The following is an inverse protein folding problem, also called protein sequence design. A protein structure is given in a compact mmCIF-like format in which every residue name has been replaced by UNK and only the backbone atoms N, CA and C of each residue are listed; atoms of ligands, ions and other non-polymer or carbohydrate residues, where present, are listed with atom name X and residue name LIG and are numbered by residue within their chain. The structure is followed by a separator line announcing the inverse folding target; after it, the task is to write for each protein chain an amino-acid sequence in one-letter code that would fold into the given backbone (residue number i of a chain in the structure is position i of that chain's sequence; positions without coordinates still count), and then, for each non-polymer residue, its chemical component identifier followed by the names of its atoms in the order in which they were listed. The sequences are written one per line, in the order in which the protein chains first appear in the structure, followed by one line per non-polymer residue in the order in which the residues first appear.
data_IF_294846172876
#
_entry.id   IF_294846172876
#
_cell.length_a   1.000
_cell.length_b   1.000
_cell.length_c   1.000
_cell.angle_alpha   90.00
_cell.angle_beta   90.00
_cell.angle_gamma   90.00
#
_symmetry.space_group_name_H-M   'P 1'
#
loop_
_entity.id
_entity.type
_entity.pdbx_description
1 polymer ?
#
# COMPACT_ATOMS: atom_id res chain seq x y z
N UNK A 1 5.03 24.50 -14.58
CA UNK A 1 3.54 24.59 -15.12
C UNK A 1 4.01 24.09 -16.69
N UNK A 2 4.79 24.47 -17.35
CA UNK A 2 4.75 23.81 -18.54
C UNK A 2 4.92 21.76 -18.83
N UNK A 3 5.48 21.23 -18.10
CA UNK A 3 5.46 19.64 -18.06
C UNK A 3 4.12 19.27 -17.47
N UNK A 4 3.38 19.48 -16.89
CA UNK A 4 1.67 19.62 -15.94
C UNK A 4 0.94 19.27 -17.40
N UNK A 5 0.96 20.55 -18.04
CA UNK A 5 -0.29 20.48 -19.40
C UNK A 5 0.46 20.06 -20.57
N UNK A 6 2.04 19.83 -20.53
CA UNK A 6 2.12 18.28 -21.75
C UNK A 6 1.39 16.80 -21.24
N UNK A 7 1.83 16.52 -19.61
CA UNK A 7 1.38 15.26 -19.30
C UNK A 7 -0.60 15.31 -19.65
N UNK A 8 -0.62 16.32 -19.03
CA UNK A 8 -2.49 16.00 -19.40
C UNK A 8 -2.45 16.10 -20.86
N UNK A 9 -1.64 16.45 -21.70
CA UNK A 9 -2.36 16.78 -23.35
C UNK A 9 -1.72 15.32 -23.88
N UNK A 10 -0.75 14.92 -23.12
CA UNK A 10 -0.46 13.09 -23.59
C UNK A 10 -1.59 12.14 -23.49
N UNK A 11 -2.27 12.51 -21.90
CA UNK A 11 -2.68 11.43 -21.37
C UNK A 11 -4.07 11.57 -22.17
N UNK A 12 -4.61 12.97 -22.52
CA UNK A 12 -6.02 12.96 -23.01
C UNK A 12 -5.70 12.11 -24.68
N UNK A 13 -4.87 12.82 -25.12
CA UNK A 13 -4.34 12.14 -26.58
C UNK A 13 -4.51 10.34 -26.67
N UNK A 14 -3.74 10.09 -25.72
CA UNK A 14 -3.83 8.17 -25.27
C UNK A 14 -5.12 7.73 -25.06
N UNK A 15 -6.22 8.56 -24.31
CA UNK A 15 -7.42 8.32 -24.14
C UNK A 15 -8.25 8.24 -25.27
N UNK A 16 -8.10 9.44 -26.27
CA UNK A 16 -8.86 9.43 -27.02
C UNK A 16 -8.57 8.26 -28.41
N UNK A 17 -7.13 7.93 -28.33
CA UNK A 17 -6.74 6.88 -29.22
C UNK A 17 -7.36 5.33 -28.66
N UNK A 18 -7.87 5.14 -27.53
CA UNK A 18 -7.94 3.76 -27.00
C UNK A 18 -9.49 4.16 -26.96
N UNK A 19 -10.25 4.88 -27.24
CA UNK A 19 -11.95 5.12 -27.48
C UNK A 19 -11.52 4.98 -28.59
N UNK A 20 -11.28 5.15 -29.92
CA UNK A 20 -11.05 5.17 -30.86
C UNK A 20 -10.60 3.63 -31.28
N UNK A 21 -9.80 3.30 -30.85
CA UNK A 21 -8.93 1.47 -30.91
C UNK A 21 -10.37 1.29 -30.23
N UNK A 22 -11.13 0.94 -29.28
CA UNK A 22 -11.68 0.25 -28.51
C UNK A 22 -13.13 0.53 -29.25
N UNK A 23 -13.69 1.34 -30.31
CA UNK A 23 -14.98 1.20 -30.80
C UNK A 23 -14.35 0.77 -32.45
N UNK A 24 -13.23 0.88 -32.80
CA UNK A 24 -13.17 0.19 -34.52
C UNK A 24 -12.92 -1.52 -34.17
N UNK A 25 -11.96 -2.01 -33.15
CA UNK A 25 -12.06 -2.93 -33.15
C UNK A 25 -13.81 -3.69 -32.96
N UNK A 26 -14.66 -3.30 -32.38
CA UNK A 26 -16.01 -3.29 -32.44
C UNK A 26 -16.94 -3.09 -33.27
N UNK A 27 -16.40 -2.98 -34.77
CA UNK A 27 -17.44 -2.07 -36.06
C UNK A 27 -18.14 -1.74 -35.17
N UNK A 28 -17.56 -0.34 -34.26
CA UNK A 28 -18.88 0.82 -34.14
C UNK A 28 -18.38 1.62 -35.44
N UNK A 29 -19.37 2.51 -35.58
CA UNK A 29 -19.39 3.64 -36.25
C UNK A 29 -19.43 4.83 -35.44
N UNK A 30 -18.88 5.67 -35.61
CA UNK A 30 -19.38 7.19 -34.27
C UNK A 30 -20.45 7.82 -34.18
N UNK A 31 -21.32 7.19 -35.51
CA UNK A 31 -22.73 7.44 -35.55
C UNK A 31 -23.38 6.66 -34.05
N UNK A 32 -22.81 5.74 -34.30
CA UNK A 32 -23.37 4.12 -33.76
C UNK A 32 -23.56 4.10 -32.11
N UNK A 33 -22.60 4.89 -31.93
CA UNK A 33 -21.56 5.20 -30.52
C UNK A 33 -22.47 6.06 -30.20
N UNK A 34 -22.57 7.15 -30.84
CA UNK A 34 -23.28 8.75 -30.51
C UNK A 34 -24.56 8.24 -29.88
N UNK A 35 -25.59 7.71 -30.61
CA UNK A 35 -26.67 7.29 -30.30
C UNK A 35 -26.87 5.81 -29.31
N UNK A 36 -25.98 4.83 -28.71
CA UNK A 36 -25.89 4.25 -27.79
C UNK A 36 -24.91 4.94 -26.93
N UNK A 37 -24.29 5.71 -26.59
CA UNK A 37 -24.07 6.34 -25.64
C UNK A 37 -25.09 7.75 -24.80
N UNK A 38 -26.20 8.38 -26.07
CA UNK A 38 -26.68 9.42 -25.46
C UNK A 38 -25.54 10.31 -25.25
N UNK A 39 -24.21 10.67 -26.56
CA UNK A 39 -24.19 12.15 -26.90
C UNK A 39 -23.76 11.84 -28.29
N UNK A 40 -22.97 13.44 -28.40
CA UNK A 40 -22.96 13.87 -30.13
C UNK A 40 -22.16 13.31 -31.25
N UNK A 41 -22.47 13.47 -31.98
CA UNK A 41 -21.21 12.74 -32.86
C UNK A 41 -19.68 13.46 -32.86
N UNK A 42 -20.42 14.59 -33.07
CA UNK A 42 -18.81 15.63 -32.95
C UNK A 42 -18.62 15.67 -31.66
N UNK A 43 -18.72 15.36 -30.81
CA UNK A 43 -18.23 14.66 -28.87
C UNK A 43 -17.26 13.54 -28.67
N UNK A 44 -17.78 12.44 -29.55
CA UNK A 44 -16.93 11.59 -30.17
C UNK A 44 -15.71 11.71 -30.49
N UNK A 45 -16.05 12.65 -31.89
CA UNK A 45 -14.83 13.12 -32.62
C UNK A 45 -13.72 13.78 -31.85
N UNK A 46 -14.13 14.67 -30.98
CA UNK A 46 -13.18 15.49 -30.05
C UNK A 46 -12.74 14.85 -28.96
N UNK A 47 -13.53 13.48 -28.37
CA UNK A 47 -12.72 12.58 -27.51
C UNK A 47 -11.94 11.92 -28.45
N UNK A 48 -12.08 11.01 -29.06
CA UNK A 48 -11.38 10.82 -30.12
C UNK A 48 -10.21 10.88 -30.00
N UNK A 49 -10.00 12.41 -30.82
CA UNK A 49 -8.99 13.47 -30.92
C UNK A 49 -8.18 14.11 -29.81
N UNK A 50 -8.43 13.52 -28.66
CA UNK A 50 -7.87 13.66 -27.18
C UNK A 50 -8.65 15.55 -26.97
N UNK A 51 -9.32 15.95 -27.55
CA UNK A 51 -9.55 17.31 -27.23
C UNK A 51 -10.39 17.86 -25.83
N UNK A 52 -9.86 18.32 -25.42
CA UNK A 52 -10.65 18.52 -24.18
C UNK A 52 -10.98 18.03 -22.82
N UNK A 53 -11.41 18.31 -21.49
CA UNK A 53 -11.59 16.95 -20.84
C UNK A 53 -12.84 16.68 -20.74
N UNK A 54 -13.07 14.95 -20.66
CA UNK A 54 -14.26 14.44 -20.79
C UNK A 54 -14.59 14.42 -19.15
N UNK A 55 -15.55 14.88 -18.75
CA UNK A 55 -16.20 13.97 -17.43
C UNK A 55 -16.18 12.86 -17.18
N UNK A 56 -16.01 12.08 -16.41
CA UNK A 56 -15.90 10.95 -15.66
C UNK A 56 -17.39 10.08 -16.38
N UNK A 57 -18.56 10.72 -15.86
CA UNK A 57 -20.12 10.07 -16.41
C UNK A 57 -19.98 10.28 -17.89
N UNK A 58 -19.36 10.91 -18.14
CA UNK A 58 -19.19 10.53 -19.88
C UNK A 58 -18.59 9.61 -20.48
N UNK A 59 -17.24 9.33 -19.91
CA UNK A 59 -16.44 8.81 -20.51
C UNK A 59 -17.10 7.31 -19.92
N UNK A 60 -17.70 7.10 -18.81
CA UNK A 60 -18.24 5.56 -18.39
C UNK A 60 -19.64 5.68 -19.81
N UNK A 61 -20.54 6.09 -19.87
CA UNK A 61 -21.80 6.13 -20.84
C UNK A 61 -20.94 5.87 -22.10
N UNK A 62 -19.91 6.16 -22.53
CA UNK A 62 -18.96 5.96 -24.11
C UNK A 62 -18.47 4.24 -23.66
N UNK A 63 -17.93 3.95 -22.42
CA UNK A 63 -17.43 2.83 -21.68
C UNK A 63 -18.15 1.55 -21.84
N UNK A 64 -19.77 1.93 -21.52
CA UNK A 64 -21.04 0.79 -21.57
C UNK A 64 -21.13 0.77 -22.73
N UNK A 65 -21.26 1.87 -23.71
CA UNK A 65 -21.95 2.00 -25.15
C UNK A 65 -20.80 1.02 -25.59
N UNK A 66 -19.54 0.98 -25.73
CA UNK A 66 -18.60 -0.10 -26.50
C UNK A 66 -18.64 -1.73 -25.91
N UNK A 67 -19.22 -1.81 -24.84
CA UNK A 67 -19.37 -2.94 -23.74
C UNK A 67 -17.73 -2.74 -23.41
N UNK A 68 -17.18 -2.32 -22.85
CA UNK A 68 -15.82 -1.95 -22.27
C UNK A 68 -15.96 -1.49 -20.76
N UNK A 69 -15.06 -1.82 -19.57
CA UNK A 69 -14.68 -1.36 -18.55
C UNK A 69 -14.41 0.15 -18.37
N UNK A 70 -15.05 1.12 -17.60
CA UNK A 70 -14.44 2.65 -17.35
C UNK A 70 -12.54 2.37 -17.41
N UNK A 71 -12.00 1.34 -16.51
CA UNK A 71 -10.80 1.22 -16.66
C UNK A 71 -9.76 0.96 -17.81
N UNK A 72 -10.15 -0.16 -18.32
CA UNK A 72 -9.32 -0.25 -20.36
C UNK A 72 -9.63 1.13 -20.89
N UNK A 73 -10.21 2.09 -20.63
CA UNK A 73 -9.51 3.28 -21.53
C UNK A 73 -8.95 4.42 -20.55
N UNK A 74 -8.64 4.22 -19.29
CA UNK A 74 -7.98 5.24 -18.34
C UNK A 74 -6.60 4.82 -18.14
N UNK A 75 -6.28 3.50 -18.20
CA UNK A 75 -5.03 2.82 -17.51
C UNK A 75 -3.88 2.14 -18.86
N UNK A 76 -5.00 2.37 -19.86
CA UNK A 76 -4.19 1.76 -21.28
C UNK A 76 -3.06 0.61 -20.97
N UNK A 77 -4.13 -0.48 -21.22
CA UNK A 77 -3.35 -1.95 -21.04
C UNK A 77 -3.11 -2.49 -22.06
N UNK A 78 -2.84 -1.79 -23.89
CA UNK A 78 -2.34 -1.74 -24.96
C UNK A 78 -1.37 -2.75 -25.03
N UNK A 79 -0.93 -3.15 -23.88
CA UNK A 79 0.39 -3.91 -24.50
C UNK A 79 0.64 -5.46 -23.85
N UNK A 80 -0.85 -6.10 -23.32
CA UNK A 80 -0.80 -7.23 -23.05
C UNK A 80 -1.91 -7.87 -24.08
N UNK A 81 -1.94 -8.47 -24.93
CA UNK A 81 -3.45 -9.09 -25.42
C UNK A 81 -3.93 -10.30 -24.62
N UNK A 82 -3.56 -10.60 -23.24
CA UNK A 82 -4.33 -11.74 -22.56
C UNK A 82 -4.77 -10.54 -21.51
N UNK A 83 -4.79 -9.41 -21.23
CA UNK A 83 -4.84 -8.44 -20.12
C UNK A 83 -6.28 -9.00 -19.41
N UNK A 84 -7.28 -8.73 -20.42
CA UNK A 84 -8.62 -8.72 -20.22
C UNK A 84 -8.85 -10.29 -19.39
N UNK A 85 -8.71 -11.29 -20.60
CA UNK A 85 -8.28 -12.63 -19.58
C UNK A 85 -7.69 -12.88 -17.98
N UNK A 86 -6.78 -12.09 -17.65
CA UNK A 86 -5.82 -12.14 -16.95
C UNK A 86 -6.70 -11.70 -15.62
N UNK A 87 -6.92 -10.25 -15.53
CA UNK A 87 -8.20 -9.68 -15.25
C UNK A 87 -9.10 -10.57 -14.71
N UNK A 88 -10.20 -11.50 -15.37
CA UNK A 88 -11.35 -12.15 -15.35
C UNK A 88 -10.97 -13.40 -14.58
N UNK A 89 -9.71 -13.79 -14.82
CA UNK A 89 -9.17 -15.24 -13.86
C UNK A 89 -8.63 -14.67 -12.45
N UNK A 90 -8.08 -13.39 -12.63
CA UNK A 90 -7.91 -12.83 -11.04
C UNK A 90 -8.88 -12.46 -10.10
N UNK A 91 -10.04 -11.80 -11.08
CA UNK A 91 -11.30 -11.87 -10.21
C UNK A 91 -12.08 -12.74 -9.54
N UNK A 92 -11.44 -13.91 -10.11
CA UNK A 92 -12.76 -15.30 -9.73
C UNK A 92 -11.52 -16.29 -8.74
N UNK A 93 -10.59 -15.68 -9.11
CA UNK A 93 -9.22 -16.55 -8.32
C UNK A 93 -9.88 -16.88 -6.89
N UNK A 94 -9.48 -17.93 -6.24
CA UNK A 94 -8.95 -18.43 -4.84
C UNK A 94 -7.66 -17.48 -4.18
N UNK A 95 -8.32 -17.32 -2.87
CA UNK A 95 -6.75 -16.86 -2.10
C UNK A 95 -5.62 -17.53 -2.30
N UNK A 96 -5.46 -19.21 -2.56
CA UNK A 96 -4.39 -19.73 -2.48
C UNK A 96 -4.18 -20.11 -4.27
N UNK A 97 -5.02 -19.41 -5.54
CA UNK A 97 -4.60 -19.53 -6.69
C UNK A 97 -4.14 -18.10 -7.01
N UNK A 98 -4.52 -16.65 -6.51
CA UNK A 98 -3.70 -15.81 -6.24
C UNK A 98 -2.45 -15.35 -5.53
N UNK A 99 -1.92 -16.42 -4.74
CA UNK A 99 -1.11 -16.79 -3.71
C UNK A 99 0.15 -17.36 -4.40
N UNK A 100 -0.13 -18.65 -5.30
CA UNK A 100 0.57 -19.29 -6.24
C UNK A 100 0.88 -18.68 -7.33
N UNK A 101 -0.28 -17.47 -8.11
CA UNK A 101 0.18 -16.84 -9.70
C UNK A 101 1.33 -15.91 -8.84
N UNK A 102 1.58 -15.01 -7.47
CA UNK A 102 2.07 -14.10 -7.08
C UNK A 102 3.44 -15.00 -6.76
N UNK A 103 3.64 -16.22 -6.81
CA UNK A 103 4.74 -16.79 -6.16
C UNK A 103 5.70 -16.60 -7.69
N UNK A 104 5.05 -17.00 -8.47
CA UNK A 104 5.39 -17.31 -10.12
C UNK A 104 5.56 -16.45 -10.33
N UNK A 105 4.66 -14.90 -10.41
CA UNK A 105 5.33 -13.18 -11.23
C UNK A 105 6.29 -12.68 -10.49
N UNK A 106 6.76 -12.85 -8.96
CA UNK A 106 7.63 -12.37 -8.14
C UNK A 106 9.13 -13.26 -7.98
N UNK A 107 9.05 -14.45 -9.45
CA UNK A 107 10.40 -14.92 -8.82
C UNK A 107 10.61 -15.59 -7.89
N UNK A 108 9.50 -16.08 -7.14
CA UNK A 108 9.56 -16.37 -5.51
C UNK A 108 9.88 -18.37 -5.53
N UNK A 109 8.72 -18.73 -6.90
CA UNK A 109 8.79 -20.16 -6.74
C UNK A 109 10.13 -21.22 -6.22
N UNK A 110 11.51 -20.59 -5.79
CA UNK A 110 12.57 -21.54 -5.65
C UNK A 110 12.87 -21.36 -4.02
N UNK A 111 12.45 -20.48 -3.46
CA UNK A 111 12.35 -20.66 -2.46
C UNK A 111 11.43 -20.14 -0.95
N UNK A 112 10.98 -21.99 -0.61
CA UNK A 112 10.90 -22.48 0.28
C UNK A 112 11.99 -22.48 1.35
N UNK A 113 12.58 -20.97 1.32
CA UNK A 113 13.72 -21.24 2.32
C UNK A 113 13.25 -21.19 3.71
N UNK A 114 14.08 -21.90 4.87
CA UNK A 114 13.95 -21.98 5.88
C UNK A 114 13.88 -20.72 6.39
N UNK A 115 12.63 -20.44 6.95
CA UNK A 115 11.50 -19.57 7.44
C UNK A 115 12.59 -18.31 8.74
N UNK A 116 12.80 -17.59 7.88
CA UNK A 116 13.90 -16.47 8.27
C UNK A 116 13.10 -15.89 9.75
N UNK A 117 14.03 -16.00 10.59
CA UNK A 117 14.07 -15.18 12.35
C UNK A 117 13.70 -13.85 11.71
N UNK A 118 12.82 -13.31 11.09
CA UNK A 118 12.15 -12.11 11.44
C UNK A 118 10.85 -11.28 11.52
N UNK A 119 10.81 -10.67 12.39
CA UNK A 119 9.53 -10.22 12.18
C UNK A 119 9.03 -8.54 11.84
N UNK A 120 8.21 -8.15 11.26
CA UNK A 120 7.77 -6.92 11.24
C UNK A 120 6.72 -6.46 12.27
N UNK A 121 6.73 -5.46 12.93
CA UNK A 121 5.75 -4.26 14.05
C UNK A 121 4.88 -3.65 13.11
N UNK A 122 3.48 -3.75 12.92
CA UNK A 122 2.83 -2.95 12.48
C UNK A 122 1.61 -2.40 13.17
N UNK A 123 1.41 -0.95 12.60
CA UNK A 123 0.42 -0.55 13.32
C UNK A 123 0.05 1.26 13.35
N UNK A 124 -0.80 1.84 13.85
CA UNK A 124 -0.41 3.15 13.95
C UNK A 124 0.65 3.96 14.34
N UNK A 125 0.69 5.38 14.10
CA UNK A 125 1.60 5.91 15.07
C UNK A 125 1.01 6.13 16.80
N UNK A 126 1.99 5.95 18.01
CA UNK A 126 1.58 5.79 18.97
C UNK A 126 1.45 4.56 19.56
N UNK A 127 1.62 2.88 18.31
CA UNK A 127 0.79 1.71 18.82
C UNK A 127 2.28 1.32 19.57
N UNK A 128 3.47 1.91 20.13
CA UNK A 128 4.12 1.01 20.69
C UNK A 128 5.08 0.09 19.61
N UNK A 129 5.45 0.25 18.09
CA UNK A 129 6.24 -0.23 17.70
C UNK A 129 7.77 -0.41 17.78
N UNK A 130 8.46 0.96 18.76
CA UNK A 130 9.48 1.23 18.30
C UNK A 130 9.84 1.08 19.69
N UNK A 131 9.09 0.92 20.98
CA UNK A 131 9.47 0.84 22.51
C UNK A 131 9.67 -0.62 22.50
N UNK A 132 8.42 -1.03 22.05
CA UNK A 132 8.44 -3.18 22.26
C UNK A 132 9.28 -3.55 21.44
N UNK A 133 9.78 -3.07 20.47
CA UNK A 133 10.60 -3.63 18.98
C UNK A 133 11.50 -4.05 20.09
N UNK A 134 12.34 -2.18 20.40
CA UNK A 134 13.78 -2.47 21.07
C UNK A 134 13.87 -3.86 22.67
N UNK A 135 12.83 -3.30 23.58
CA UNK A 135 12.57 -4.29 24.14
C UNK A 135 12.59 -5.73 24.14
N UNK A 136 11.62 -5.80 23.60
CA UNK A 136 11.67 -7.14 22.88
C UNK A 136 12.89 -7.97 22.39
N UNK A 137 13.69 -7.26 20.83
CA UNK A 137 14.89 -7.41 20.41
C UNK A 137 15.87 -7.53 21.37
N UNK A 138 15.82 -6.82 22.32
CA UNK A 138 16.86 -7.07 23.69
C UNK A 138 17.21 -8.62 24.50
N UNK A 139 15.89 -8.40 24.82
CA UNK A 139 15.12 -9.45 25.60
C UNK A 139 15.54 -11.23 24.70
N UNK A 140 15.21 -11.37 23.54
CA UNK A 140 15.22 -12.16 22.72
C UNK A 140 16.57 -12.40 22.13
N UNK A 141 17.85 -11.34 22.04
CA UNK A 141 19.15 -11.51 21.59
C UNK A 141 18.88 -10.89 20.03
N UNK A 142 17.99 -10.48 19.63
CA UNK A 142 17.86 -10.07 17.76
C UNK A 142 18.03 -8.46 17.98
N UNK A 143 18.19 -8.34 16.36
CA UNK A 143 18.80 -7.11 16.31
C UNK A 143 17.28 -6.09 16.09
N UNK A 144 17.19 -4.92 16.15
CA UNK A 144 16.41 -4.15 16.32
C UNK A 144 16.53 -2.81 15.11
N UNK A 145 15.49 -2.63 14.35
CA UNK A 145 15.66 -1.86 12.97
C UNK A 145 14.49 -0.80 12.95
N UNK A 146 14.64 0.32 12.65
CA UNK A 146 13.28 1.24 12.46
C UNK A 146 13.19 1.58 10.33
N UNK A 147 12.61 1.09 10.44
CA UNK A 147 12.16 1.48 8.58
C UNK A 147 12.76 2.61 8.16
N UNK A 148 12.51 3.66 9.06
CA UNK A 148 12.43 5.13 8.59
C UNK A 148 13.99 5.87 8.83
N UNK A 149 14.48 5.03 9.75
CA UNK A 149 15.76 5.80 10.23
C UNK A 149 16.85 4.31 9.36
N UNK A 150 16.48 3.45 8.85
CA UNK A 150 17.30 2.97 7.82
C UNK A 150 17.19 3.78 6.40
N UNK A 151 16.10 4.25 6.32
CA UNK A 151 15.67 5.20 4.75
C UNK A 151 16.67 6.52 5.11
N UNK A 152 16.62 7.50 6.28
CA UNK A 152 17.50 8.25 6.59
C UNK A 152 18.75 8.29 6.48
N UNK A 153 19.11 7.18 6.89
CA UNK A 153 21.02 6.57 6.98
C UNK A 153 21.51 6.01 5.49
N UNK A 154 20.76 5.89 4.76
CA UNK A 154 21.03 5.61 3.29
C UNK A 154 20.76 6.95 2.26
N UNK A 155 19.54 7.73 2.39
CA UNK A 155 19.48 8.97 2.00
C UNK A 155 20.40 10.38 2.74
N UNK A 156 20.84 9.77 3.61
CA UNK A 156 21.67 11.04 4.33
C UNK A 156 20.60 12.70 4.45
N UNK A 157 19.41 12.05 4.86
CA UNK A 157 18.11 13.35 4.42
C UNK A 157 17.36 12.44 5.67
N UNK A 158 16.95 13.99 6.20
CA UNK A 158 15.38 13.22 7.29
C UNK A 158 14.58 12.57 6.14
N UNK A 159 13.42 11.86 6.95
CA UNK A 159 12.07 11.64 6.24
C UNK A 159 11.77 13.06 6.36
N UNK A 160 11.60 14.17 6.79
CA UNK A 160 11.08 15.59 6.64
C UNK A 160 12.01 15.83 5.43
N UNK A 161 12.94 16.60 5.44
CA UNK A 161 13.72 16.47 4.00
C UNK A 161 13.38 16.09 2.42
N UNK A 162 13.32 14.49 3.10
CA UNK A 162 12.75 13.41 2.15
C UNK A 162 11.38 14.16 1.42
N UNK A 163 10.51 14.36 2.49
CA UNK A 163 8.93 14.49 2.02
C UNK A 163 9.03 16.17 0.96
N UNK A 164 9.49 17.05 1.69
CA UNK A 164 10.06 18.41 1.40
C UNK A 164 10.79 18.40 -0.20
N UNK A 165 11.21 17.25 -0.38
CA UNK A 165 12.18 17.28 -2.00
C UNK A 165 11.43 16.36 -2.95
N UNK A 166 11.39 15.23 -2.24
CA UNK A 166 10.75 13.88 -3.27
C UNK A 166 8.87 13.72 -3.47
N UNK A 167 8.24 14.37 -1.79
CA UNK A 167 7.20 14.74 -2.05
C UNK A 167 6.96 12.97 -1.15
N UNK A 168 5.28 13.08 -1.26
CA UNK A 168 5.04 11.60 -0.90
C UNK A 168 5.45 10.29 -1.87
N UNK A 169 4.80 10.47 -2.85
CA UNK A 169 5.66 9.66 -3.68
C UNK A 169 7.07 8.81 -3.77
N UNK A 170 7.81 9.58 -3.97
CA UNK A 170 9.30 9.90 -3.71
C UNK A 170 9.84 8.88 -2.15
N UNK A 171 9.27 9.45 -1.37
CA UNK A 171 9.23 8.62 0.08
C UNK A 171 8.89 6.94 -0.18
N UNK A 172 7.48 7.04 -0.94
CA UNK A 172 6.91 5.46 -0.91
C UNK A 172 8.29 4.90 -1.93
N UNK A 173 8.53 5.54 -2.86
CA UNK A 173 9.53 4.54 -3.38
C UNK A 173 11.03 4.11 -2.50
N UNK A 174 11.25 5.09 -2.10
CA UNK A 174 12.60 4.89 -0.95
C UNK A 174 12.27 3.65 0.38
N UNK A 175 11.02 3.65 0.81
CA UNK A 175 10.51 3.02 1.79
C UNK A 175 10.22 1.44 1.14
N UNK A 176 9.89 1.37 -0.04
CA UNK A 176 9.87 0.05 -0.92
C UNK A 176 11.12 -0.40 -1.38
N UNK A 177 12.38 0.27 -1.75
CA UNK A 177 13.69 0.25 -1.76
C UNK A 177 14.07 -0.15 -0.31
N UNK A 178 14.50 0.52 0.51
CA UNK A 178 14.62 -0.06 1.64
C UNK A 178 13.91 -1.42 2.28
N UNK A 179 12.70 -1.43 2.52
CA UNK A 179 12.03 -2.72 2.90
C UNK A 179 13.02 -3.82 1.43
N UNK A 180 12.99 -3.62 0.75
CA UNK A 180 13.37 -4.89 -0.23
C UNK A 180 14.96 -5.07 0.04
N UNK A 181 15.85 -4.32 0.14
CA UNK A 181 17.35 -4.97 1.17
C UNK A 181 17.04 -4.94 2.33
N UNK A 182 16.47 -4.66 3.06
CA UNK A 182 15.80 -5.37 4.25
C UNK A 182 15.71 -7.14 4.49
N UNK A 183 14.76 -7.56 3.28
CA UNK A 183 14.41 -9.03 3.22
C UNK A 183 15.84 -9.43 2.72
N UNK A 184 16.78 -9.11 2.61
CA UNK A 184 18.62 -9.57 2.39
C UNK A 184 19.04 -9.45 3.37
N UNK A 185 19.14 -8.90 4.47
CA UNK A 185 19.77 -8.75 5.88
C UNK A 185 20.12 -9.96 6.29
N UNK A 186 21.30 -10.02 6.73
CA UNK A 186 21.43 -11.27 7.34
C UNK A 186 20.90 -11.45 9.00
N UNK A 187 20.81 -13.10 9.36
CA UNK A 187 20.07 -12.67 10.74
C UNK A 187 19.03 -12.39 11.57
N UNK A 188 18.83 -12.70 12.61
CA UNK A 188 17.01 -12.24 13.17
C UNK A 188 17.21 -11.29 13.59
N UNK A 189 15.87 -10.62 12.99
CA UNK A 189 15.19 -9.13 13.35
C UNK A 189 14.41 -8.51 13.87
N UNK A 190 13.77 -7.36 14.42
CA UNK A 190 12.96 -7.03 14.57
C UNK A 190 12.98 -5.35 14.04
N UNK A 191 12.00 -5.64 12.69
CA UNK A 191 11.89 -4.36 12.28
C UNK A 191 10.45 -3.60 12.67
N UNK A 192 10.45 -2.03 13.24
CA UNK A 192 9.54 -1.45 13.33
C UNK A 192 9.60 -0.99 11.78
N UNK A 193 7.74 -0.54 11.65
CA UNK A 193 7.78 -0.26 10.25
C UNK A 193 6.57 1.25 10.11
N UNK A 194 6.85 2.47 9.05
CA UNK A 194 5.78 3.23 9.47
C UNK A 194 4.64 2.83 9.32
N UNK A 195 3.59 3.59 9.97
CA UNK A 195 2.33 3.01 10.44
C UNK A 195 1.67 3.40 8.65
N UNK A 196 2.07 4.26 8.21
CA UNK A 196 1.35 4.25 6.36
C UNK A 196 1.82 3.15 5.58
N UNK A 197 2.53 2.66 6.26
CA UNK A 197 3.00 1.41 5.20
C UNK A 197 2.19 0.23 4.20
N UNK A 198 1.16 0.30 5.14
CA UNK A 198 -0.10 -0.52 4.71
C UNK A 198 -0.81 0.20 3.66
N UNK A 199 -0.99 1.26 3.74
CA UNK A 199 -1.58 1.87 2.41
C UNK A 199 -0.69 2.32 1.00
N UNK A 200 0.67 1.61 0.89
CA UNK A 200 1.15 1.22 -0.25
C UNK A 200 1.09 -0.49 -0.60
N UNK A 201 0.01 -0.97 -1.20
CA UNK A 201 -0.17 -2.83 -1.74
C UNK A 201 1.13 -3.13 -2.36
N UNK A 202 1.66 -2.71 -2.31
CA UNK A 202 3.17 -3.44 -3.29
C UNK A 202 4.46 -3.41 -2.26
N UNK A 203 4.38 -2.72 -1.47
CA UNK A 203 5.28 -2.81 -0.22
C UNK A 203 4.35 -3.48 0.85
N UNK A 204 3.52 -3.32 1.37
CA UNK A 204 3.06 -4.06 2.12
C UNK A 204 2.82 -5.63 1.82
N UNK A 205 2.72 -5.66 0.64
CA UNK A 205 3.03 -7.43 0.33
C UNK A 205 4.06 -7.65 0.40
N UNK A 206 5.15 -7.01 -0.22
CA UNK A 206 6.73 -7.47 0.62
C UNK A 206 7.09 -8.16 1.53
N UNK A 207 6.35 -7.12 2.57
CA UNK A 207 6.46 -7.06 4.06
C UNK A 207 5.75 -8.32 4.86
N UNK A 208 4.62 -8.52 3.94
CA UNK A 208 3.65 -9.92 4.72
C UNK A 208 4.25 -10.85 4.00
N UNK A 209 4.71 -11.08 3.06
CA UNK A 209 5.86 -12.45 2.51
C UNK A 209 7.04 -13.01 3.00
N UNK A 210 8.01 -11.64 3.57
CA UNK A 210 8.81 -11.41 3.44
C UNK A 210 8.75 -12.05 5.59
N UNK A 211 8.59 -11.26 6.03
CA UNK A 211 8.68 -11.27 7.63
C UNK A 211 7.31 -12.10 8.22
N UNK A 212 7.76 -12.83 9.50
CA UNK A 212 6.24 -12.56 10.88
C UNK A 212 5.67 -11.12 10.83
N UNK A 213 4.75 -10.97 10.29
CA UNK A 213 4.15 -9.64 10.33
C UNK A 213 3.09 -9.62 11.80
N UNK A 214 3.08 -8.77 13.00
CA UNK A 214 2.40 -8.56 14.19
C UNK A 214 2.07 -7.26 14.20
N UNK A 215 0.53 -7.15 13.69
CA UNK A 215 -0.28 -5.76 14.66
C UNK A 215 -0.04 -5.60 15.74
N UNK A 216 0.45 -4.56 16.34
CA UNK A 216 0.48 -3.75 17.55
C UNK A 216 -1.03 -3.00 17.64
N UNK A 217 -2.22 -3.57 18.13
CA UNK A 217 -3.23 -3.20 18.71
C UNK A 217 -3.30 -2.31 19.66
N UNK A 218 -3.69 -0.78 19.85
CA UNK A 218 -4.31 -0.32 21.11
C UNK A 218 -5.29 0.55 20.66
N UNK A 219 -5.83 0.65 22.03
CA UNK A 219 -7.05 2.25 21.67
C UNK A 219 -6.73 3.02 21.18
N UNK A 220 -7.58 3.71 20.47
CA UNK A 220 -7.77 4.71 19.69
C UNK A 220 -6.92 6.29 20.58
N UNK A 221 -7.66 6.28 22.19
CA UNK A 221 -7.46 6.90 23.42
C UNK A 221 -5.85 7.04 23.61
N UNK A 222 -5.39 5.63 23.22
CA UNK A 222 -3.84 5.47 24.15
C UNK A 222 -3.18 6.14 22.88
N UNK A 223 -3.42 5.34 21.42
CA UNK A 223 -2.40 5.75 20.17
C UNK A 223 -2.46 7.69 20.30
N UNK A 224 -3.42 8.08 20.73
CA UNK A 224 -3.34 9.77 20.96
C UNK A 224 -2.54 9.95 22.29
N UNK A 225 -2.87 9.56 23.26
CA UNK A 225 -2.31 9.87 24.46
C UNK A 225 -0.93 9.57 24.20
N UNK A 226 0.07 8.09 23.83
CA UNK A 226 1.45 8.17 23.37
C UNK A 226 2.08 9.59 22.17
N UNK A 227 0.76 9.36 21.49
CA UNK A 227 1.56 10.70 20.32
C UNK A 227 2.04 12.02 21.28
N UNK A 228 0.76 12.00 21.86
CA UNK A 228 1.04 13.88 22.23
C UNK A 228 2.40 13.58 23.37
N UNK A 229 2.93 12.48 24.07
CA UNK A 229 3.94 12.49 25.09
C UNK A 229 5.40 12.39 24.26
N UNK A 230 5.00 11.94 23.61
CA UNK A 230 6.27 12.24 22.08
C UNK A 230 6.28 13.39 21.97
N UNK A 231 5.67 14.66 21.96
CA UNK A 231 5.90 15.75 21.55
C UNK A 231 5.73 16.16 20.20
N UNK A 232 4.78 15.03 19.35
CA UNK A 232 4.65 15.06 18.15
C UNK A 232 3.28 15.59 17.30
N UNK A 233 2.52 15.75 18.00
CA UNK A 233 1.32 16.58 17.96
C UNK A 233 1.84 18.05 17.29
N UNK A 234 1.73 18.86 16.91
CA UNK A 234 1.94 20.24 16.62
C UNK A 234 0.76 20.63 16.86
N UNK A 235 0.49 21.48 17.90
CA UNK A 235 -0.58 22.02 18.59
C UNK A 235 -1.13 23.10 18.25
N UNK A 236 -1.79 22.71 17.01
CA UNK A 236 -2.51 23.76 15.60
C UNK A 236 -4.21 23.22 15.57
N UNK A 237 -4.50 22.49 16.34
CA UNK A 237 -6.08 21.53 16.09
C UNK A 237 -6.89 21.38 17.38
N UNK A 238 -8.38 21.64 17.84
CA UNK A 238 -9.06 21.39 18.47
C UNK A 238 -8.51 20.16 18.84
N UNK A 239 -8.45 19.04 20.12
CA UNK A 239 -8.45 17.79 20.58
C UNK A 239 -9.39 16.76 19.81
N UNK A 240 -10.87 17.39 20.08
CA UNK A 240 -11.94 16.51 19.37
C UNK A 240 -11.90 16.19 17.77
N UNK A 241 -11.33 17.00 17.37
CA UNK A 241 -11.11 16.98 15.59
C UNK A 241 -9.90 16.28 15.22
N UNK A 242 -8.88 16.01 15.93
CA UNK A 242 -7.28 15.15 16.11
C UNK A 242 -8.09 13.97 16.63
N UNK A 243 -9.50 13.51 17.42
CA UNK A 243 -9.34 12.42 17.85
C UNK A 243 -10.39 11.54 16.75
N UNK A 244 -11.17 12.73 16.04
CA UNK A 244 -11.97 12.32 14.74
C UNK A 244 -10.91 11.20 14.04
N UNK A 245 -10.23 12.64 13.38
CA UNK A 245 -8.91 12.33 11.88
C UNK A 245 -8.54 10.69 12.61
N UNK A 246 -7.73 10.66 13.55
CA UNK A 246 -7.20 9.24 14.20
C UNK A 246 -8.27 8.00 14.00
N UNK A 247 -9.47 8.35 14.92
CA UNK A 247 -10.11 7.32 14.14
C UNK A 247 -10.65 6.88 13.07
N UNK A 248 -10.80 7.98 11.96
CA UNK A 248 -11.08 7.43 11.03
C UNK A 248 -10.19 6.57 10.05
N UNK A 249 -8.59 7.45 10.32
CA UNK A 249 -7.61 6.82 9.69
C UNK A 249 -7.12 5.16 10.58
N UNK A 250 -7.69 5.22 11.71
CA UNK A 250 -7.64 3.14 12.18
C UNK A 250 -9.04 2.72 11.38
N UNK A 251 -10.22 3.50 11.47
CA UNK A 251 -10.88 2.55 11.04
C UNK A 251 -10.69 2.40 9.35
N UNK A 252 -9.84 3.07 8.51
CA UNK A 252 -9.75 2.87 7.19
C UNK A 252 -8.83 1.73 6.68
N UNK A 253 -7.40 2.16 8.03
CA UNK A 253 -6.29 1.02 8.56
C UNK A 253 -6.77 -0.58 8.62
N UNK A 254 -7.51 -0.50 9.76
CA UNK A 254 -7.82 -2.28 10.05
C UNK A 254 -8.09 -2.77 9.49
N UNK A 255 -8.68 -2.52 8.54
CA UNK A 255 -8.81 -4.12 7.72
C UNK A 255 -7.87 -4.59 7.12
N UNK A 256 -6.53 -3.72 6.84
CA UNK A 256 -5.42 -3.66 6.17
C UNK A 256 -4.55 -4.22 7.39
N UNK A 257 -4.64 -3.75 8.29
CA UNK A 257 -3.09 -4.32 9.36
C UNK A 257 -3.81 -5.55 10.34
N UNK A 258 -5.10 -6.24 9.89
CA UNK A 258 -5.88 -7.62 10.08
C UNK A 258 -5.61 -8.30 9.32
N UNK A 259 -4.55 -8.26 8.38
CA UNK A 259 -3.78 -8.97 7.01
C UNK A 259 -2.89 -9.64 7.69
N UNK A 260 -1.64 -9.42 8.92
CA UNK A 260 -0.57 -9.61 9.99
C UNK A 260 -1.29 -10.92 10.40
N UNK A 261 0.07 -11.65 10.28
CA UNK A 261 0.05 -13.08 10.64
C UNK A 261 -0.78 -13.06 11.70
N UNK A 262 -0.15 -12.14 13.07
CA UNK A 262 -0.60 -11.92 14.38
C UNK A 262 -1.12 -10.89 15.00
N UNK A 263 -1.55 -10.62 16.50
CA UNK A 263 -1.98 -9.55 16.46
C UNK A 263 -1.60 -9.42 18.21
N UNK A 264 -1.52 -8.59 18.63
CA UNK A 264 -0.80 -8.17 20.07
C UNK A 264 -1.41 -6.65 20.15
N UNK A 265 -2.25 -7.41 21.65
CA UNK A 265 -3.20 -6.46 22.24
C UNK A 265 -2.32 -5.34 23.37
N UNK A 266 -2.20 -4.21 23.27
CA UNK A 266 -1.43 -3.21 23.78
C UNK A 266 -2.03 -2.79 24.63
N UNK A 267 -3.54 -2.74 24.59
CA UNK A 267 -4.52 -1.92 25.45
C UNK A 267 -4.77 -2.43 26.87
N UNK A 268 -4.55 -1.17 27.95
CA UNK A 268 -4.78 -1.49 29.10
C UNK A 268 -3.69 -2.57 30.11
N UNK A 269 -2.92 -2.15 29.53
CA UNK A 269 -1.65 -3.06 30.03
C UNK A 269 -0.30 -2.45 30.77
N UNK A 270 0.07 -3.18 31.40
CA UNK A 270 1.72 -2.12 31.69
C UNK A 270 2.64 -2.76 30.23
N UNK A 271 3.52 -1.63 30.27
CA UNK A 271 4.35 -1.59 29.35
C UNK A 271 5.24 -3.33 29.36
N UNK A 272 5.55 -3.82 30.73
CA UNK A 272 6.17 -5.31 30.92
C UNK A 272 5.55 -6.00 30.23
N UNK A 273 4.27 -6.42 30.58
CA UNK A 273 3.26 -7.08 30.04
C UNK A 273 3.17 -7.18 28.79
N UNK A 274 2.80 -5.91 27.94
CA UNK A 274 3.07 -5.35 26.26
C UNK A 274 4.33 -6.42 25.89
N UNK A 275 5.55 -6.34 26.56
CA UNK A 275 6.70 -6.93 25.91
C UNK A 275 6.57 -8.38 25.85
N UNK A 276 6.13 -9.18 27.19
CA UNK A 276 5.64 -10.26 27.53
C UNK A 276 4.82 -11.12 26.26
N UNK A 277 3.54 -10.47 25.85
CA UNK A 277 2.84 -10.85 25.12
C UNK A 277 3.84 -10.93 23.55
N UNK A 278 4.27 -9.50 23.14
CA UNK A 278 4.77 -9.73 22.06
C UNK A 278 6.29 -10.75 21.64
N UNK A 279 7.13 -11.21 23.40
CA UNK A 279 8.16 -12.02 23.08
C UNK A 279 7.35 -13.30 23.08
N UNK A 280 6.02 -13.76 23.40
CA UNK A 280 5.37 -14.90 23.46
C UNK A 280 5.29 -14.80 22.10
N UNK A 281 4.64 -14.26 21.21
CA UNK A 281 4.14 -14.43 20.33
C UNK A 281 5.48 -14.80 18.75
N UNK A 282 6.48 -14.06 19.29
CA UNK A 282 7.85 -14.39 18.50
C UNK A 282 8.20 -15.90 19.08
N UNK A 283 8.27 -16.17 20.02
CA UNK A 283 9.28 -17.20 20.61
C UNK A 283 8.11 -18.83 20.28
N UNK A 284 6.92 -18.40 20.39
CA UNK A 284 6.09 -19.59 19.92
C UNK A 284 5.92 -19.88 18.47
N UNK A 285 6.30 -18.68 17.61
CA UNK A 285 6.17 -18.78 16.06
C UNK A 285 7.77 -18.96 15.65
N UNK A 286 8.53 -19.16 16.35
CA UNK A 286 10.24 -19.60 15.75
C UNK A 286 10.68 -20.68 16.71
N UNK A 287 10.18 -21.36 17.76
CA UNK A 287 10.69 -22.30 18.86
C UNK A 287 11.29 -21.67 19.57
N UNK A 288 12.12 -20.34 19.98
CA UNK A 288 12.79 -20.36 20.52
C UNK A 288 12.50 -20.82 22.22
N UNK A 289 13.65 -21.22 22.71
CA UNK A 289 13.53 -21.51 24.38
C UNK A 289 13.27 -20.45 24.68
N UNK A 290 12.04 -20.42 25.96
CA UNK A 290 11.88 -19.14 26.71
C UNK A 290 13.37 -18.74 27.66
N UNK A 291 14.31 -17.89 27.20
CA UNK A 291 15.45 -17.31 27.91
C UNK A 291 15.38 -17.48 29.42
N UNK A 292 15.68 -17.92 30.14
CA UNK A 292 15.73 -18.49 31.71
C UNK A 292 16.70 -17.24 32.55
#
# INVERSE_FOLDING_TARGET
MNGVVEQESHFLADLGRRVRHGRTVRGLSRKTLSQTSGLSERYIAQLEGGQGNVSIILLRRVANAMGVRLDDLITGNDAIPDWVVMRDLVARATPAQIAAAKAALSGSAQGAGAMRQRVALVGLRGAGKSTLGRLTAERIGWTFIELNAEIERENALSVREIFAIYGQEGYRRLEQAALRRLTEHPGPMILATSGGIVAEPLTYDLLLQNFYSIWLRAKPEEHMQRVRDQGHLAMTGDHATAMQELRAVLMSREPLYARCQATVDTSDVPLDTMVDRLTAAIETRFGLAASA
#
